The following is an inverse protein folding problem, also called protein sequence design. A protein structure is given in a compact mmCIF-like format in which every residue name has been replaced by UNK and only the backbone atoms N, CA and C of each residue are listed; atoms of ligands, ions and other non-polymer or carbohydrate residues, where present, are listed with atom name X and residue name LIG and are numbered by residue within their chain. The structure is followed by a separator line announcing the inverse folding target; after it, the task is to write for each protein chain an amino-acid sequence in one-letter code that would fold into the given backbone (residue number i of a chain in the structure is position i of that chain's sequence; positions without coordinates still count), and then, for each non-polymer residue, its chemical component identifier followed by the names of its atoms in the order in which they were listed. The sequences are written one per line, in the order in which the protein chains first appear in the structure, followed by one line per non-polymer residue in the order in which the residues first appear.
data_IF_158062338433
#
_entry.id   IF_158062338433
#
_cell.length_a   1.000
_cell.length_b   1.000
_cell.length_c   1.000
_cell.angle_alpha   90.00
_cell.angle_beta   90.00
_cell.angle_gamma   90.00
#
_symmetry.space_group_name_H-M   'P 1'
#
loop_
_entity.id
_entity.type
_entity.pdbx_description
1 polymer ?
#
# COMPACT_ATOMS: atom_id res chain seq x y z
N UNK A 1 -21.13 -35.67 -36.06
CA UNK A 1 -20.68 -34.13 -35.83
C UNK A 1 -20.14 -34.29 -34.93
N UNK A 2 -18.83 -34.33 -34.77
CA UNK A 2 -18.34 -34.06 -33.15
C UNK A 2 -18.01 -32.79 -32.76
N UNK A 3 -18.61 -31.68 -31.97
CA UNK A 3 -18.54 -30.55 -31.60
C UNK A 3 -17.51 -30.59 -30.83
N UNK A 4 -16.23 -30.39 -30.94
CA UNK A 4 -15.18 -29.58 -29.91
C UNK A 4 -15.47 -28.78 -29.51
N UNK A 5 -15.52 -28.69 -27.98
CA UNK A 5 -15.65 -27.35 -27.16
C UNK A 5 -14.16 -27.20 -26.90
N UNK A 6 -13.48 -25.89 -27.42
CA UNK A 6 -12.35 -25.60 -26.75
C UNK A 6 -12.50 -24.51 -25.66
N UNK A 7 -12.36 -25.00 -24.70
CA UNK A 7 -12.14 -23.85 -23.45
C UNK A 7 -10.80 -23.79 -23.51
N UNK A 8 -10.92 -21.94 -23.58
CA UNK A 8 -9.88 -21.39 -23.80
C UNK A 8 -9.31 -21.56 -22.15
N UNK A 9 -8.30 -21.87 -21.74
CA UNK A 9 -7.64 -21.53 -20.11
C UNK A 9 -7.14 -20.13 -20.44
N UNK A 10 -8.40 -19.37 -19.96
CA UNK A 10 -7.25 -18.37 -19.18
C UNK A 10 -6.49 -18.24 -18.13
N UNK A 11 -4.97 -18.82 -18.67
CA UNK A 11 -4.25 -18.45 -17.65
C UNK A 11 -4.25 -16.89 -17.20
N UNK A 12 -4.73 -16.40 -16.39
CA UNK A 12 -4.73 -15.06 -15.10
C UNK A 12 -3.08 -15.13 -14.98
N UNK A 13 -2.42 -14.99 -15.21
CA UNK A 13 -0.56 -14.64 -14.68
C UNK A 13 -1.27 -13.95 -13.24
N UNK A 14 -1.33 -14.53 -12.35
CA UNK A 14 -1.23 -13.69 -11.31
C UNK A 14 0.27 -13.18 -11.48
N UNK A 15 0.50 -11.55 -11.19
CA UNK A 15 2.00 -11.17 -11.55
C UNK A 15 2.17 -10.94 -9.97
N UNK A 16 2.93 -11.18 -8.86
CA UNK A 16 3.44 -11.47 -8.01
C UNK A 16 4.20 -10.25 -7.94
N UNK A 17 3.60 -8.71 -7.23
CA UNK A 17 3.94 -7.58 -7.01
C UNK A 17 4.75 -7.90 -6.06
N UNK A 18 6.37 -7.34 -6.65
CA UNK A 18 7.79 -7.28 -6.03
C UNK A 18 7.89 -5.75 -5.41
N UNK A 19 7.58 -5.96 -3.68
CA UNK A 19 7.27 -4.55 -3.12
C UNK A 19 8.66 -4.55 -2.63
N UNK A 20 9.35 -3.18 -2.81
CA UNK A 20 10.41 -3.24 -1.84
C UNK A 20 10.21 -3.12 -0.74
N UNK A 21 11.17 -3.53 0.62
CA UNK A 21 11.10 -3.82 1.95
C UNK A 21 11.16 -2.15 2.47
N UNK A 22 10.34 -0.84 2.74
CA UNK A 22 10.95 -0.06 3.26
C UNK A 22 10.38 0.10 4.84
N UNK A 23 11.40 -0.28 5.78
CA UNK A 23 11.35 -0.29 7.03
C UNK A 23 10.84 0.95 7.43
N UNK A 24 10.17 1.17 8.52
CA UNK A 24 9.50 2.61 9.01
C UNK A 24 10.65 3.03 9.94
N UNK A 25 11.49 3.09 10.48
CA UNK A 25 12.24 2.95 10.98
C UNK A 25 14.40 3.12 10.40
N UNK A 26 14.23 2.90 9.02
CA UNK A 26 15.56 2.95 8.47
C UNK A 26 16.14 4.18 8.76
N UNK A 27 17.58 4.01 8.72
CA UNK A 27 18.15 5.37 9.06
C UNK A 27 17.91 6.42 8.16
N UNK A 28 17.66 6.22 6.90
CA UNK A 28 17.79 6.80 5.63
C UNK A 28 16.34 8.24 5.85
N UNK A 29 15.61 7.93 6.58
CA UNK A 29 14.47 8.37 6.86
C UNK A 29 13.88 8.88 8.52
N UNK A 30 13.37 7.70 8.98
CA UNK A 30 13.57 7.33 10.28
C UNK A 30 13.09 8.70 10.99
N UNK A 31 14.12 9.83 11.21
CA UNK A 31 14.30 11.11 12.14
C UNK A 31 13.62 12.60 11.23
N UNK A 32 13.10 12.00 10.04
CA UNK A 32 12.25 12.83 9.23
C UNK A 32 11.06 13.44 10.04
N UNK A 33 10.41 14.54 9.56
CA UNK A 33 9.19 15.09 10.44
C UNK A 33 8.11 14.42 9.57
N UNK A 34 7.08 13.47 10.04
CA UNK A 34 6.23 12.61 9.20
C UNK A 34 5.06 14.14 8.75
N UNK A 35 4.41 14.66 7.87
CA UNK A 35 3.60 15.43 8.05
C UNK A 35 4.13 17.08 8.19
N UNK A 36 3.56 17.57 8.79
CA UNK A 36 3.79 18.71 10.03
C UNK A 36 3.38 18.41 11.48
N UNK A 37 3.43 17.59 11.52
CA UNK A 37 3.52 16.78 13.49
C UNK A 37 4.59 17.07 13.89
N UNK A 38 4.49 17.32 15.56
CA UNK A 38 5.90 16.52 15.88
C UNK A 38 6.53 15.50 16.08
N UNK A 39 5.95 13.98 15.34
CA UNK A 39 5.91 13.30 14.85
C UNK A 39 7.08 13.05 13.92
N UNK A 40 7.72 11.86 13.72
CA UNK A 40 9.26 11.40 13.23
C UNK A 40 8.17 10.29 12.02
N UNK A 41 8.76 9.76 11.14
CA UNK A 41 8.47 8.91 10.64
C UNK A 41 8.75 7.77 11.11
N UNK A 42 9.62 7.20 11.82
CA UNK A 42 9.55 6.39 12.66
C UNK A 42 8.82 5.98 13.96
N UNK A 43 8.38 7.03 14.15
CA UNK A 43 7.42 7.11 15.07
C UNK A 43 5.89 6.67 14.73
N UNK A 44 5.83 7.44 13.71
CA UNK A 44 4.15 7.45 13.17
C UNK A 44 3.86 7.13 11.77
N UNK A 45 4.93 6.79 10.93
CA UNK A 45 4.99 6.83 9.88
C UNK A 45 4.67 5.39 9.08
N UNK A 46 4.08 4.47 9.57
CA UNK A 46 3.54 3.45 8.91
C UNK A 46 2.68 3.25 8.14
N UNK A 47 1.36 3.86 7.92
CA UNK A 47 0.49 3.98 6.89
C UNK A 47 1.19 4.33 5.80
N UNK A 48 2.08 5.53 6.10
CA UNK A 48 2.61 6.47 4.72
C UNK A 48 3.90 5.59 4.04
N UNK A 49 4.64 4.71 5.08
CA UNK A 49 5.61 3.58 4.53
C UNK A 49 5.02 2.89 3.62
N UNK A 50 3.57 2.22 3.99
CA UNK A 50 2.96 1.01 3.45
C UNK A 50 2.60 1.62 2.00
N UNK A 51 2.17 2.99 1.76
CA UNK A 51 1.69 3.68 0.76
C UNK A 51 2.96 3.89 -0.54
N UNK A 52 4.68 4.11 0.47
CA UNK A 52 5.48 4.13 -0.82
C UNK A 52 6.29 2.99 -1.07
N UNK A 53 5.74 1.25 0.17
CA UNK A 53 5.84 0.51 -0.75
C UNK A 53 4.80 -0.27 -1.81
N UNK A 54 3.99 0.28 -1.75
CA UNK A 54 2.51 -0.17 -2.74
C UNK A 54 2.97 0.87 -3.78
N UNK A 55 3.45 1.89 -4.07
CA UNK A 55 3.73 3.12 -5.23
C UNK A 55 4.88 2.33 -5.58
N UNK A 56 5.87 1.99 -4.89
CA UNK A 56 7.39 1.89 -5.65
C UNK A 56 6.78 0.03 -6.13
N UNK A 57 6.25 -0.81 -5.45
CA UNK A 57 5.48 -1.97 -6.14
C UNK A 57 4.93 -2.01 -7.59
N UNK A 58 4.41 -0.74 -7.80
CA UNK A 58 3.32 -0.28 -8.75
C UNK A 58 3.62 0.50 -10.07
N UNK A 59 5.29 1.11 -10.10
CA UNK A 59 6.15 1.40 -10.98
C UNK A 59 6.38 2.65 -10.27
N UNK A 60 5.97 2.97 -9.76
CA UNK A 60 6.38 4.76 -9.20
C UNK A 60 7.24 4.93 -8.04
N UNK A 61 7.96 5.93 -8.37
CA UNK A 61 9.31 5.99 -7.46
C UNK A 61 9.45 6.69 -6.54
N UNK A 62 9.20 6.10 -5.21
CA UNK A 62 8.63 6.84 -4.14
C UNK A 62 9.42 5.80 -2.97
N UNK A 63 10.21 6.39 -2.24
CA UNK A 63 10.42 6.23 -0.77
C UNK A 63 9.57 6.35 0.39
N UNK A 64 9.63 6.41 1.50
CA UNK A 64 9.07 7.21 2.75
C UNK A 64 9.47 8.63 2.44
N UNK A 65 10.88 8.75 2.27
CA UNK A 65 11.18 10.51 2.46
C UNK A 65 10.33 11.04 1.47
N UNK A 66 10.79 10.72 0.63
CA UNK A 66 10.27 11.51 -1.64
C UNK A 66 8.48 11.57 -1.20
N UNK A 67 8.16 10.38 -0.92
CA UNK A 67 6.40 10.11 -0.42
C UNK A 67 5.66 11.53 0.48
N UNK A 68 6.61 11.50 1.37
CA UNK A 68 6.27 12.00 3.09
C UNK A 68 6.67 13.80 2.20
N UNK A 69 7.54 14.24 1.33
CA UNK A 69 7.63 15.60 1.15
C UNK A 69 6.71 15.61 0.14
N UNK A 70 6.00 14.69 -0.83
CA UNK A 70 5.49 14.83 -1.95
C UNK A 70 3.57 15.32 -1.28
N UNK A 71 3.88 14.46 -0.41
CA UNK A 71 2.34 14.55 0.82
C UNK A 71 2.14 15.95 1.38
N UNK A 72 3.44 16.45 1.89
CA UNK A 72 3.43 17.58 2.63
C UNK A 72 2.90 18.46 1.23
N UNK A 73 3.65 18.64 0.37
CA UNK A 73 3.13 19.62 -0.44
C UNK A 73 1.99 19.92 -1.04
N UNK A 74 1.18 18.31 -1.62
CA UNK A 74 0.35 18.45 -2.17
C UNK A 74 -1.22 18.08 -1.22
N UNK A 75 -0.52 18.57 0.06
CA UNK A 75 -2.45 18.23 0.92
C UNK A 75 -2.63 17.10 1.73
N UNK A 76 -1.67 15.99 1.11
CA UNK A 76 -1.32 14.39 1.69
C UNK A 76 -1.59 14.34 2.84
N UNK A 77 -1.77 15.20 4.13
CA UNK A 77 -2.30 15.18 5.27
C UNK A 77 -3.01 16.36 5.80
N UNK A 78 -4.07 16.19 6.80
CA UNK A 78 -4.92 17.07 7.72
C UNK A 78 -4.14 16.68 9.32
N UNK A 79 -4.51 17.68 10.15
CA UNK A 79 -4.32 17.39 11.33
C UNK A 79 -2.90 17.43 11.50
N UNK A 80 -2.05 17.33 11.00
CA UNK A 80 -0.60 17.23 10.79
C UNK A 80 0.34 15.96 10.47
N UNK A 81 -0.49 15.24 11.03
CA UNK A 81 0.13 13.79 9.66
C UNK A 81 -0.94 12.47 9.81
N UNK A 82 -2.41 13.35 9.68
CA UNK A 82 -3.74 11.80 9.22
C UNK A 82 -3.35 12.23 7.81
N UNK A 83 -2.93 10.83 7.31
CA UNK A 83 -2.89 10.55 5.58
C UNK A 83 -4.32 10.47 5.25
N UNK A 84 -4.33 12.05 4.02
CA UNK A 84 -5.60 11.89 3.08
C UNK A 84 -5.27 10.75 1.93
N UNK A 85 -6.28 9.93 2.28
CA UNK A 85 -5.99 8.31 1.60
C UNK A 85 -6.07 8.60 -0.16
N UNK A 86 -7.43 9.99 -0.68
CA UNK A 86 -7.19 10.07 -1.83
C UNK A 86 -6.02 10.84 -2.37
N UNK A 87 -5.49 11.33 -1.70
CA UNK A 87 -4.14 12.16 -1.79
C UNK A 87 -3.14 11.35 -2.76
N UNK A 88 -3.22 9.92 -3.16
CA UNK A 88 -2.99 8.53 -3.73
C UNK A 88 -3.10 8.95 -5.51
N UNK A 89 -4.43 9.30 -5.32
CA UNK A 89 -4.91 9.34 -6.85
C UNK A 89 -4.15 9.80 -7.75
N UNK A 90 -3.56 10.80 -7.35
CA UNK A 90 -2.64 12.15 -8.24
C UNK A 90 -1.33 11.43 -8.40
N UNK A 91 -0.79 10.04 -7.98
CA UNK A 91 0.17 9.44 -8.17
C UNK A 91 0.07 8.05 -8.80
N UNK A 92 -0.75 7.44 -9.30
CA UNK A 92 -1.40 6.37 -10.15
C UNK A 92 -1.87 5.40 -9.37
N UNK A 93 -1.90 5.51 -7.93
CA UNK A 93 -3.08 4.64 -7.41
C UNK A 93 -4.30 4.84 -6.94
N UNK A 94 -5.22 4.79 -7.27
CA UNK A 94 -6.92 5.03 -7.20
C UNK A 94 -7.01 4.67 -5.76
N UNK A 95 -7.71 5.35 -4.59
CA UNK A 95 -8.01 4.78 -3.39
C UNK A 95 -9.70 4.03 -3.87
N UNK A 96 -9.46 3.06 -3.43
CA UNK A 96 -10.82 2.27 -3.80
C UNK A 96 -11.54 1.94 -2.57
N UNK A 97 -11.84 3.34 -1.87
CA UNK A 97 -12.35 2.23 -0.44
C UNK A 97 -11.94 1.44 1.03
N UNK A 98 -12.44 1.51 1.44
CA UNK A 98 -12.43 0.29 2.90
C UNK A 98 -13.07 -1.41 2.93
N UNK A 99 -12.25 -2.25 3.05
CA UNK A 99 -12.86 -3.47 2.87
C UNK A 99 -12.84 -4.40 4.20
N UNK A 100 -13.81 -5.08 4.35
CA UNK A 100 -13.63 -6.20 5.19
C UNK A 100 -12.72 -7.06 5.30
N UNK A 101 -12.04 -7.71 6.42
CA UNK A 101 -11.27 -8.77 6.45
C UNK A 101 -11.49 -10.10 5.67
N UNK A 102 -12.18 -10.18 5.39
CA UNK A 102 -12.71 -11.34 4.66
C UNK A 102 -12.61 -10.89 3.03
N UNK A 103 -12.93 -9.55 2.65
CA UNK A 103 -12.63 -9.76 1.19
C UNK A 103 -10.87 -9.84 0.78
N UNK A 104 -10.06 -9.40 1.79
CA UNK A 104 -8.30 -9.26 1.65
C UNK A 104 -8.10 -10.03 0.43
N UNK A 105 -8.17 -11.85 0.69
CA UNK A 105 -7.63 -12.26 0.00
C UNK A 105 -8.09 -12.39 -1.71
N UNK A 106 -9.62 -11.67 -1.89
CA UNK A 106 -9.96 -11.40 -3.18
C UNK A 106 -9.67 -10.14 -3.85
N UNK A 107 -9.48 -9.30 -3.27
CA UNK A 107 -8.50 -8.38 -3.58
C UNK A 107 -7.14 -8.11 -3.88
N UNK A 108 -6.78 -9.18 -3.04
CA UNK A 108 -5.12 -9.94 -3.28
C UNK A 108 -5.02 -10.35 -4.98
N UNK A 109 -5.90 -11.43 -5.08
CA UNK A 109 -6.22 -12.42 -6.52
C UNK A 109 -6.36 -11.11 -7.41
N UNK A 110 -7.37 -10.40 -7.26
CA UNK A 110 -7.84 -9.30 -8.11
C UNK A 110 -6.63 -8.55 -8.77
N UNK A 111 -5.22 -8.54 -7.99
CA UNK A 111 -4.05 -7.90 -8.20
C UNK A 111 -4.18 -6.48 -7.85
N UNK A 112 -4.80 -6.01 -6.69
CA UNK A 112 -5.07 -4.82 -5.91
C UNK A 112 -4.16 -4.82 -5.24
N UNK A 113 -3.67 -3.55 -4.82
CA UNK A 113 -2.75 -3.02 -3.33
C UNK A 113 -3.85 -3.18 -2.29
N UNK A 114 -3.53 -3.72 -0.82
CA UNK A 114 -3.96 -3.97 -0.03
C UNK A 114 -3.16 -3.49 1.24
N UNK A 115 -3.79 -2.50 1.89
CA UNK A 115 -2.52 -1.92 2.96
C UNK A 115 -3.65 -2.29 4.06
N UNK A 116 -3.90 -2.95 5.34
CA UNK A 116 -4.18 -3.68 6.19
C UNK A 116 -3.92 -3.17 7.52
N UNK A 117 -5.20 -2.68 8.44
CA UNK A 117 -4.41 -2.21 9.95
C UNK A 117 -4.41 -3.62 11.01
N UNK A 118 -3.62 -3.59 11.44
CA UNK A 118 -3.28 -4.37 12.52
C UNK A 118 -2.94 -4.03 13.70
N UNK A 119 -2.62 -5.07 14.67
CA UNK A 119 -2.68 -4.90 16.09
C UNK A 119 -3.54 -3.71 16.72
N UNK A 120 -5.37 -4.28 16.81
CA UNK A 120 -6.01 -3.50 17.20
C UNK A 120 -6.83 -1.98 16.65
N UNK A 121 -6.20 -2.00 15.49
CA UNK A 121 -5.77 -0.31 14.68
C UNK A 121 -4.42 0.85 15.11
N UNK A 122 -3.49 -0.37 15.82
CA UNK A 122 -2.57 0.62 15.70
C UNK A 122 -1.24 0.86 15.13
N UNK A 123 -1.47 -0.37 14.13
CA UNK A 123 -0.30 -0.06 13.24
C UNK A 123 -0.71 -0.55 11.43
N UNK A 124 -0.55 0.07 10.84
CA UNK A 124 -0.40 -0.15 8.79
C UNK A 124 0.64 -0.99 8.19
N UNK A 125 0.35 -1.94 7.73
CA UNK A 125 0.93 -3.04 6.66
C UNK A 125 0.53 -3.08 5.67
N UNK A 126 1.37 -3.63 4.37
CA UNK A 126 1.36 -3.69 2.94
C UNK A 126 1.17 -5.28 2.73
N UNK A 127 -0.01 -5.55 2.46
CA UNK A 127 -0.54 -7.15 2.66
C UNK A 127 0.47 -7.26 1.32
N UNK A 128 1.26 -8.26 0.98
CA UNK A 128 1.95 -8.68 -0.11
C UNK A 128 1.26 -10.09 -0.56
N UNK A 129 1.11 -11.48 -0.10
CA UNK A 129 0.63 -12.34 -0.23
C UNK A 129 -0.24 -12.88 1.18
N UNK A 130 -0.58 -14.31 0.49
CA UNK A 130 -1.61 -14.97 1.55
C UNK A 130 -0.98 -16.55 1.27
N UNK A 131 -0.83 -17.29 2.88
CA UNK A 131 -0.86 -18.67 2.38
C UNK A 131 -2.13 -19.22 3.26
N UNK A 132 -3.11 -19.98 3.20
CA UNK A 132 -3.94 -20.04 3.66
C UNK A 132 -5.14 -19.42 4.44
N UNK A 133 -5.13 -18.94 5.75
CA UNK A 133 -5.48 -18.33 6.56
C UNK A 133 -4.45 -16.84 7.07
N UNK A 134 -3.06 -16.99 6.98
CA UNK A 134 -2.28 -16.19 7.01
C UNK A 134 -2.00 -15.17 5.75
N UNK A 135 -1.80 -13.61 6.34
CA UNK A 135 -1.34 -12.53 5.47
C UNK A 135 -0.06 -11.98 5.38
#
# INVERSE_FOLDING_TARGET
MNKVVIFGLLVTLIVARNYPMYKQCDPQWANDQLGTSTDTICKAGCLMSSAAMALSGTGHTYNPRTLNQWLKANGGYVSGDLFVWASINKLGLTFGGFISNSAIKSNLDAGKVVIVNVHNGGHWVLAHSYNGDSI
#
